data_IF_366084219510
#
_entry.id   IF_366084219510
#
_cell.length_a   1.000
_cell.length_b   1.000
_cell.length_c   1.000
_cell.angle_alpha   90.00
_cell.angle_beta   90.00
_cell.angle_gamma   90.00
#
_symmetry.space_group_name_H-M   'P 1'
#
loop_
_entity.id
_entity.type
_entity.pdbx_description
1 polymer ?
#
# COMPACT_ATOMS: atom_id res chain seq x y z
N UNK A 1 18.34 -6.64 84.42
CA UNK A 1 18.09 -7.26 83.00
C UNK A 1 18.17 -6.26 81.60
N UNK A 2 18.67 -6.97 80.56
CA UNK A 2 18.91 -6.51 79.33
C UNK A 2 18.20 -4.54 78.84
N UNK A 3 19.14 -4.12 78.16
CA UNK A 3 19.31 -3.04 77.51
C UNK A 3 18.28 -2.87 75.82
N UNK A 4 17.24 -1.62 76.05
CA UNK A 4 17.67 -1.38 74.54
C UNK A 4 17.50 0.14 74.72
N UNK A 5 18.26 0.66 73.85
CA UNK A 5 18.17 2.19 73.44
C UNK A 5 17.44 2.86 72.14
N UNK A 6 16.72 3.48 72.04
CA UNK A 6 16.27 3.79 70.98
C UNK A 6 16.69 5.35 70.24
N UNK A 7 17.48 4.92 68.94
CA UNK A 7 18.22 5.72 68.33
C UNK A 7 17.02 6.22 67.33
N UNK A 8 16.81 7.50 67.09
CA UNK A 8 15.86 7.90 65.97
C UNK A 8 17.10 7.84 64.70
N UNK A 9 16.83 7.26 63.76
CA UNK A 9 17.29 7.05 62.45
C UNK A 9 17.00 8.45 61.63
N UNK A 10 17.36 9.23 61.39
CA UNK A 10 16.76 10.16 60.21
C UNK A 10 17.32 9.45 58.58
N UNK A 11 16.00 8.79 57.89
CA UNK A 11 16.39 8.80 56.79
C UNK A 11 16.72 9.64 55.60
N UNK A 12 17.95 9.78 54.92
CA UNK A 12 18.45 9.98 53.84
C UNK A 12 17.51 9.58 53.00
N UNK A 13 16.77 10.20 52.22
CA UNK A 13 16.33 9.82 50.99
C UNK A 13 17.67 10.56 49.22
N UNK A 14 18.10 9.61 49.19
CA UNK A 14 19.12 10.00 48.09
C UNK A 14 18.02 9.32 46.90
N UNK A 15 17.88 10.71 45.89
CA UNK A 15 16.62 11.15 44.75
C UNK A 15 17.36 11.41 43.72
N UNK A 16 17.46 9.40 43.10
CA UNK A 16 18.17 9.11 41.57
C UNK A 16 17.12 9.99 40.57
N UNK A 17 17.74 11.30 40.06
CA UNK A 17 17.38 11.83 38.90
C UNK A 17 17.51 11.23 37.59
N UNK A 18 16.48 10.54 36.92
CA UNK A 18 16.32 10.09 35.89
C UNK A 18 16.71 10.71 34.75
N UNK A 19 17.57 11.04 33.97
CA UNK A 19 17.74 11.83 33.17
C UNK A 19 16.98 11.46 31.88
N UNK A 20 15.66 11.39 31.68
CA UNK A 20 14.62 11.03 30.71
C UNK A 20 15.80 11.81 29.81
N UNK A 21 15.59 10.85 28.36
CA UNK A 21 16.50 11.11 26.96
C UNK A 21 15.45 12.13 26.61
N UNK A 22 16.11 12.92 26.19
CA UNK A 22 15.60 14.43 25.34
C UNK A 22 14.58 14.22 24.38
N UNK A 23 13.35 13.76 24.08
CA UNK A 23 12.79 13.63 22.92
C UNK A 23 13.19 14.47 22.14
N UNK A 24 13.85 14.21 20.70
CA UNK A 24 14.09 14.67 19.73
C UNK A 24 12.92 15.36 19.24
N UNK A 25 13.16 16.49 19.22
CA UNK A 25 12.44 17.55 18.72
C UNK A 25 12.56 17.21 17.19
N UNK A 26 10.95 17.49 16.04
CA UNK A 26 10.96 16.79 15.25
C UNK A 26 12.46 18.06 14.91
N UNK A 27 12.53 17.45 12.92
CA UNK A 27 13.70 18.66 12.55
C UNK A 27 12.90 19.05 11.96
N UNK A 28 13.14 20.79 11.72
CA UNK A 28 11.94 21.45 11.32
C UNK A 28 12.19 21.15 9.41
N UNK A 29 11.27 21.13 8.60
CA UNK A 29 11.07 21.38 7.27
C UNK A 29 12.03 20.66 6.71
N UNK A 30 11.96 19.42 6.16
CA UNK A 30 12.54 18.84 4.77
C UNK A 30 12.66 19.83 3.67
N UNK A 31 13.76 20.52 3.64
CA UNK A 31 13.95 21.51 2.32
C UNK A 31 13.29 20.49 1.36
N UNK A 32 12.83 20.89 0.66
CA UNK A 32 12.05 20.20 -0.62
C UNK A 32 12.91 20.28 -1.96
N UNK A 33 12.66 19.28 -2.67
CA UNK A 33 14.02 19.26 -3.89
C UNK A 33 14.24 20.55 -4.44
N UNK A 34 15.55 20.35 -4.66
CA UNK A 34 16.14 22.08 -5.21
C UNK A 34 15.90 21.72 -6.91
N UNK A 35 15.40 20.44 -7.12
CA UNK A 35 14.23 21.16 -8.79
C UNK A 35 13.37 20.45 -8.86
N UNK A 36 12.52 19.83 -8.98
CA UNK A 36 11.55 19.10 -9.81
C UNK A 36 10.95 19.08 -10.94
N UNK A 37 10.28 17.77 -11.21
CA UNK A 37 10.35 17.31 -12.74
C UNK A 37 8.84 17.45 -12.13
N UNK A 38 7.69 17.39 -12.88
CA UNK A 38 5.92 16.97 -13.31
C UNK A 38 5.72 16.84 -14.49
N UNK A 39 5.03 16.41 -14.82
CA UNK A 39 3.99 15.78 -16.08
C UNK A 39 2.92 16.01 -15.93
N UNK A 40 2.05 16.61 -17.22
CA UNK A 40 1.03 17.27 -16.94
C UNK A 40 0.05 15.44 -17.40
N UNK A 41 -1.28 15.61 -17.62
CA UNK A 41 -2.02 14.65 -17.94
C UNK A 41 -1.87 14.45 -19.09
N UNK A 42 -2.07 13.34 -19.81
CA UNK A 42 -2.05 12.68 -21.18
C UNK A 42 -3.31 11.74 -21.03
N UNK A 43 -4.08 12.22 -22.49
CA UNK A 43 -5.09 11.98 -22.73
C UNK A 43 -4.76 10.76 -24.03
N UNK A 44 -5.15 9.51 -22.98
CA UNK A 44 -5.15 7.90 -23.22
C UNK A 44 -5.86 8.00 -24.38
N UNK A 45 -7.31 8.62 -24.79
CA UNK A 45 -7.66 8.08 -25.64
C UNK A 45 -7.40 7.54 -26.78
N UNK A 46 -6.79 6.61 -27.33
CA UNK A 46 -5.75 6.19 -28.18
C UNK A 46 -6.87 5.42 -29.21
N UNK A 47 -6.30 5.57 -30.44
CA UNK A 47 -5.13 5.72 -31.06
C UNK A 47 -5.22 6.95 -31.45
N UNK A 48 -3.92 7.88 -31.17
CA UNK A 48 -3.77 9.44 -31.22
C UNK A 48 -2.66 9.79 -30.55
N UNK A 49 -1.90 10.75 -31.22
CA UNK A 49 -1.09 11.71 -30.99
C UNK A 49 -1.32 12.70 -29.84
N UNK A 50 -0.69 12.47 -28.63
CA UNK A 50 -1.54 13.44 -27.39
C UNK A 50 -0.23 14.02 -26.96
N UNK A 51 -0.53 15.16 -27.08
CA UNK A 51 0.53 16.37 -26.62
C UNK A 51 0.84 16.55 -24.83
N UNK A 52 1.97 16.25 -24.56
CA UNK A 52 2.56 16.15 -23.06
C UNK A 52 3.17 17.35 -22.49
N UNK A 53 2.80 17.97 -21.55
CA UNK A 53 3.62 18.96 -20.91
C UNK A 53 4.56 18.45 -19.99
N UNK A 54 5.70 18.93 -20.30
CA UNK A 54 6.79 18.30 -19.13
C UNK A 54 7.07 19.89 -18.05
N UNK A 55 7.39 19.95 -17.05
CA UNK A 55 7.32 21.07 -16.49
C UNK A 55 8.45 20.91 -15.44
N UNK A 56 9.77 21.62 -15.38
CA UNK A 56 11.09 21.40 -14.65
C UNK A 56 11.11 22.47 -13.80
N UNK A 57 10.56 22.89 -12.27
CA UNK A 57 11.24 24.04 -11.72
C UNK A 57 12.59 24.08 -10.46
N UNK A 58 13.21 24.99 -11.02
CA UNK A 58 14.41 24.91 -10.23
C UNK A 58 13.78 26.04 -8.57
N UNK A 59 13.53 24.96 -7.46
CA UNK A 59 13.60 25.50 -6.62
C UNK A 59 14.73 25.87 -5.27
N UNK A 60 15.93 25.39 -6.02
CA UNK A 60 16.98 25.81 -5.25
C UNK A 60 17.42 27.38 -5.43
N UNK A 61 18.61 27.13 -4.81
CA UNK A 61 19.47 28.90 -4.72
C UNK A 61 20.34 29.33 -5.77
N UNK A 62 20.34 28.57 -7.27
CA UNK A 62 21.75 28.68 -7.56
C UNK A 62 20.73 28.46 -8.88
N UNK A 63 21.17 29.09 -10.57
CA UNK A 63 20.67 28.59 -11.57
C UNK A 63 21.34 27.68 -12.02
N UNK A 64 20.36 26.49 -13.18
CA UNK A 64 20.77 25.50 -13.65
C UNK A 64 20.86 25.92 -14.93
N UNK A 65 21.78 25.31 -15.92
CA UNK A 65 21.79 25.39 -17.11
C UNK A 65 22.25 23.93 -17.83
N UNK A 66 21.92 24.54 -19.50
CA UNK A 66 22.18 22.67 -20.16
C UNK A 66 21.25 21.65 -20.08
N UNK A 67 19.66 22.59 -19.79
CA UNK A 67 19.36 21.45 -19.37
C UNK A 67 18.33 20.84 -19.91
N UNK A 68 18.42 19.66 -20.12
CA UNK A 68 18.26 18.80 -20.80
C UNK A 68 16.69 17.78 -20.08
N UNK A 69 15.77 17.46 -20.89
CA UNK A 69 14.84 16.92 -21.00
C UNK A 69 14.35 15.63 -21.44
N UNK A 70 14.53 14.37 -20.68
CA UNK A 70 14.18 13.25 -21.58
C UNK A 70 12.88 12.35 -20.82
N UNK A 71 11.75 12.69 -22.20
CA UNK A 71 10.19 11.63 -21.27
C UNK A 71 10.52 10.18 -22.20
N UNK A 72 10.43 9.54 -20.72
CA UNK A 72 9.93 7.97 -21.26
C UNK A 72 8.56 7.68 -21.42
N UNK A 73 7.59 6.75 -22.26
CA UNK A 73 6.58 6.33 -22.56
C UNK A 73 6.38 5.27 -21.67
N UNK A 74 5.64 4.31 -21.49
CA UNK A 74 5.24 2.94 -21.02
C UNK A 74 5.74 1.89 -22.16
N UNK A 75 6.31 0.64 -22.24
CA UNK A 75 6.13 -0.13 -23.01
C UNK A 75 5.39 -0.21 -24.01
N UNK A 76 5.64 -0.62 -25.27
CA UNK A 76 4.81 -0.44 -26.94
C UNK A 76 4.06 1.14 -26.89
N UNK A 77 4.60 1.63 -25.99
CA UNK A 77 4.33 3.41 -26.55
C UNK A 77 5.88 4.22 -27.07
N UNK A 78 5.13 4.98 -28.14
CA UNK A 78 6.64 5.75 -28.68
C UNK A 78 6.53 7.43 -28.53
N UNK A 79 7.26 8.30 -27.95
CA UNK A 79 7.99 9.36 -27.46
C UNK A 79 8.38 9.84 -29.10
N UNK A 80 7.67 11.02 -30.09
CA UNK A 80 8.46 11.94 -30.60
C UNK A 80 8.87 12.60 -30.25
N UNK A 81 10.74 12.78 -30.44
CA UNK A 81 11.34 13.28 -29.85
C UNK A 81 11.37 13.38 -28.54
N UNK A 82 11.96 12.21 -27.74
CA UNK A 82 11.81 12.01 -26.31
C UNK A 82 13.00 12.72 -26.12
N UNK A 83 13.68 13.21 -26.05
CA UNK A 83 14.66 14.24 -25.50
C UNK A 83 14.58 15.72 -26.08
N UNK A 84 14.33 16.79 -25.23
CA UNK A 84 14.46 18.04 -25.64
C UNK A 84 15.52 18.62 -24.29
N UNK A 85 16.61 19.78 -25.84
CA UNK A 85 17.25 20.58 -25.24
C UNK A 85 16.65 22.13 -24.45
N UNK A 86 16.82 22.71 -23.79
CA UNK A 86 16.12 24.40 -22.97
C UNK A 86 17.60 24.83 -23.13
N UNK A 87 16.91 25.59 -24.18
CA UNK A 87 18.28 26.90 -24.23
C UNK A 87 18.10 28.07 -23.09
N UNK A 88 19.54 28.13 -22.65
CA UNK A 88 19.82 29.03 -21.67
C UNK A 88 19.66 28.75 -20.46
N UNK A 89 19.94 29.80 -19.37
CA UNK A 89 19.51 29.35 -18.00
C UNK A 89 18.36 29.61 -17.17
N UNK A 90 17.62 28.41 -15.84
CA UNK A 90 16.85 28.35 -15.78
C UNK A 90 16.99 28.74 -13.70
N UNK A 91 16.50 30.16 -13.89
CA UNK A 91 16.90 31.04 -12.35
C UNK A 91 16.03 30.08 -11.34
N UNK A 92 17.02 30.24 -10.23
CA UNK A 92 15.96 30.20 -8.52
C UNK A 92 14.55 30.57 -8.86
N UNK A 93 13.24 30.03 -8.19
CA UNK A 93 12.44 30.20 -8.46
C UNK A 93 11.32 30.14 -9.94
N UNK A 94 12.20 29.78 -11.00
CA UNK A 94 11.61 29.81 -12.24
C UNK A 94 10.77 28.32 -12.55
N UNK A 95 10.12 28.19 -13.53
CA UNK A 95 9.88 26.96 -14.32
C UNK A 95 9.70 27.06 -15.80
N UNK A 96 10.26 25.87 -16.43
CA UNK A 96 10.30 25.59 -17.49
C UNK A 96 9.61 24.65 -17.99
N UNK A 97 8.57 24.61 -19.05
CA UNK A 97 7.52 23.68 -19.66
C UNK A 97 8.12 23.24 -20.89
N UNK A 98 8.50 22.19 -21.29
CA UNK A 98 8.53 20.91 -22.62
C UNK A 98 7.64 20.34 -23.26
N UNK A 99 7.11 20.44 -24.24
CA UNK A 99 6.54 19.77 -25.40
C UNK A 99 6.71 18.33 -26.28
N UNK A 100 6.32 17.67 -25.35
CA UNK A 100 6.25 16.40 -26.20
C UNK A 100 5.02 15.42 -26.89
N UNK A 101 5.73 14.77 -28.05
CA UNK A 101 4.33 14.08 -28.58
C UNK A 101 4.14 12.47 -28.49
N UNK A 102 3.50 12.22 -28.10
CA UNK A 102 3.66 10.50 -27.14
C UNK A 102 2.26 9.83 -28.14
N UNK A 103 2.73 9.45 -28.69
CA UNK A 103 1.96 8.48 -29.64
C UNK A 103 1.21 7.14 -28.79
N UNK A 104 0.07 7.35 -28.41
CA UNK A 104 -1.29 6.65 -27.94
C UNK A 104 -1.42 5.57 -28.26
N UNK A 105 -1.50 4.37 -28.37
CA UNK A 105 -1.95 2.83 -29.01
C UNK A 105 -3.51 2.97 -28.65
N UNK A 106 -4.11 2.15 -29.65
CA UNK A 106 -5.30 1.80 -29.73
C UNK A 106 -5.59 1.08 -27.79
N UNK A 107 -6.72 1.79 -27.29
CA UNK A 107 -7.06 0.98 -26.19
C UNK A 107 -7.66 -0.28 -26.26
N UNK A 108 -7.28 -1.45 -24.36
CA UNK A 108 -7.85 -2.62 -24.37
C UNK A 108 -8.28 -2.56 -23.19
N UNK A 109 -9.10 -3.59 -23.31
CA UNK A 109 -10.30 -3.50 -22.14
C UNK A 109 -9.46 -4.08 -20.81
N UNK A 110 -8.33 -4.65 -21.08
CA UNK A 110 -7.71 -4.86 -19.71
C UNK A 110 -6.90 -3.69 -19.25
N UNK A 111 -7.71 -3.38 -17.59
CA UNK A 111 -6.91 -2.71 -16.77
C UNK A 111 -5.53 -2.59 -16.26
N UNK A 112 -4.48 -1.25 -16.79
CA UNK A 112 -3.32 -1.39 -16.96
C UNK A 112 -2.73 -0.30 -16.18
N UNK A 113 -2.38 -0.26 -15.20
CA UNK A 113 -1.49 1.00 -14.90
C UNK A 113 -0.03 1.53 -15.92
N UNK A 114 -0.12 2.88 -16.47
CA UNK A 114 0.85 3.28 -17.58
C UNK A 114 1.76 4.35 -16.86
N UNK A 115 3.02 4.10 -16.36
CA UNK A 115 3.93 5.35 -16.02
C UNK A 115 4.83 6.00 -16.75
N UNK A 116 4.63 6.77 -16.94
CA UNK A 116 5.85 7.80 -17.81
C UNK A 116 6.42 8.23 -16.69
N UNK A 117 7.71 8.59 -17.23
CA UNK A 117 9.02 9.31 -17.01
C UNK A 117 10.04 10.07 -17.70
N UNK A 118 9.59 11.57 -16.53
CA UNK A 118 10.48 12.52 -17.23
C UNK A 118 11.94 12.73 -16.41
N UNK A 119 13.16 12.72 -17.12
CA UNK A 119 14.21 12.96 -16.53
C UNK A 119 14.41 14.19 -16.63
N UNK A 120 15.25 14.94 -15.83
CA UNK A 120 15.92 16.28 -16.59
C UNK A 120 17.36 16.29 -15.76
N UNK A 121 18.14 16.23 -16.87
CA UNK A 121 19.37 16.37 -16.70
C UNK A 121 20.03 17.89 -16.93
N UNK A 122 21.07 18.39 -15.80
CA UNK A 122 21.22 19.10 -15.97
C UNK A 122 22.74 20.20 -14.86
N UNK A 123 23.27 21.36 -15.80
CA UNK A 123 24.32 21.71 -14.73
C UNK A 123 24.07 22.69 -13.43
N UNK A 124 24.71 22.39 -12.00
CA UNK A 124 24.67 23.53 -11.41
C UNK A 124 25.97 23.72 -10.74
N UNK A 125 26.32 24.55 -10.73
CA UNK A 125 27.51 25.09 -9.94
C UNK A 125 28.68 24.31 -10.82
N UNK A 126 28.79 23.78 -11.97
CA UNK A 126 29.92 23.44 -13.00
C UNK A 126 29.42 21.75 -12.68
N UNK A 127 28.54 21.43 -11.62
CA UNK A 127 28.19 19.48 -11.26
C UNK A 127 27.18 19.15 -12.44
N UNK A 128 27.32 18.41 -12.84
CA UNK A 128 25.60 17.41 -13.55
C UNK A 128 25.28 16.82 -12.71
N UNK A 129 23.90 17.29 -12.68
CA UNK A 129 22.67 16.31 -11.71
C UNK A 129 21.99 16.13 -12.82
N UNK A 130 20.65 15.36 -12.44
CA UNK A 130 19.74 14.47 -12.36
C UNK A 130 18.38 14.49 -11.69
N UNK A 131 17.53 14.53 -11.54
CA UNK A 131 16.01 14.33 -11.47
C UNK A 131 14.76 13.82 -11.84
N UNK A 132 14.22 12.61 -11.59
CA UNK A 132 12.96 12.28 -12.08
C UNK A 132 11.79 12.34 -11.20
N UNK A 133 11.14 12.69 -11.87
CA UNK A 133 9.53 12.79 -12.18
C UNK A 133 8.37 11.84 -12.74
N UNK A 134 7.46 11.43 -12.02
CA UNK A 134 6.62 10.16 -12.88
C UNK A 134 5.30 10.23 -13.03
N UNK A 135 4.69 10.44 -13.70
CA UNK A 135 2.96 10.09 -13.98
C UNK A 135 2.43 8.60 -14.01
N UNK A 136 1.47 7.95 -13.33
CA UNK A 136 0.94 7.14 -13.11
C UNK A 136 -0.59 7.54 -13.69
N UNK A 137 -1.17 6.51 -15.03
CA UNK A 137 -2.42 6.76 -15.39
C UNK A 137 -3.15 5.55 -15.62
N UNK A 138 -4.60 5.48 -15.76
CA UNK A 138 -4.70 3.95 -16.26
C UNK A 138 -5.73 4.01 -17.25
N UNK A 139 -5.38 2.75 -17.97
CA UNK A 139 -5.97 2.30 -19.24
C UNK A 139 -7.22 1.24 -18.36
N UNK A 140 -8.91 1.16 -19.27
CA UNK A 140 -9.61 -0.01 -19.15
C UNK A 140 -9.96 -0.11 -17.14
N UNK A 141 -10.87 -0.90 -17.05
CA UNK A 141 -11.83 -1.03 -15.57
C UNK A 141 -11.00 -1.65 -14.40
N UNK A 142 -11.15 -1.03 -13.58
CA UNK A 142 -10.73 -1.52 -11.97
C UNK A 142 -11.84 -2.35 -11.51
N UNK A 143 -11.33 -3.23 -10.47
CA UNK A 143 -12.72 -3.54 -9.70
C UNK A 143 -12.69 -2.59 -8.90
N UNK A 144 -14.60 -2.63 -9.25
CA UNK A 144 -15.13 -1.35 -7.84
C UNK A 144 -15.19 -1.90 -6.70
N UNK A 145 -14.96 -3.15 -6.32
CA UNK A 145 -14.91 -3.54 -4.90
C UNK A 145 -14.11 -4.63 -4.92
N UNK A 146 -13.72 -5.86 -3.63
CA UNK A 146 -13.30 -6.41 -3.53
C UNK A 146 -13.56 -8.02 -4.10
N UNK A 147 -15.05 -7.73 -3.41
CA UNK A 147 -15.93 -9.32 -3.86
C UNK A 147 -15.72 -9.17 -5.57
N UNK A 148 -15.81 -8.23 -6.22
CA UNK A 148 -15.95 -8.94 -7.77
C UNK A 148 -14.46 -9.41 -8.37
N UNK A 149 -13.22 -9.61 -6.88
CA UNK A 149 -12.11 -10.12 -7.59
C UNK A 149 -11.84 -11.48 -7.12
N UNK A 150 -12.96 -11.77 -5.87
CA UNK A 150 -12.94 -13.01 -5.30
C UNK A 150 -12.57 -14.03 -6.29
N UNK A 151 -11.52 -15.19 -5.91
CA UNK A 151 -11.24 -16.12 -6.78
C UNK A 151 -10.85 -17.25 -6.42
N UNK A 152 -11.00 -17.32 -4.91
CA UNK A 152 -10.73 -18.38 -3.67
C UNK A 152 -11.71 -18.83 -2.77
N UNK A 153 -11.97 -19.98 -2.48
CA UNK A 153 -12.72 -20.19 -1.58
C UNK A 153 -12.14 -20.48 -0.10
N UNK A 154 -11.99 -19.58 0.69
CA UNK A 154 -11.11 -19.07 1.67
C UNK A 154 -11.81 -20.15 3.32
N UNK A 155 -13.59 -19.84 2.69
CA UNK A 155 -14.20 -20.60 4.29
C UNK A 155 -14.87 -21.22 3.38
N UNK A 156 -15.24 -23.14 4.73
CA UNK A 156 -16.21 -23.64 3.65
C UNK A 156 -17.32 -24.20 4.72
N UNK A 157 -18.52 -24.77 4.62
CA UNK A 157 -19.27 -25.07 5.82
C UNK A 157 -18.25 -27.08 6.60
N UNK A 158 -18.42 -27.02 7.93
CA UNK A 158 -17.58 -28.42 8.02
C UNK A 158 -18.38 -29.68 7.47
N UNK A 159 -19.82 -29.61 7.10
CA UNK A 159 -20.77 -30.39 6.47
C UNK A 159 -19.98 -30.96 4.85
N UNK A 160 -19.57 -29.51 4.26
CA UNK A 160 -18.97 -29.51 3.14
C UNK A 160 -17.93 -28.90 2.61
N UNK A 161 -16.62 -29.49 3.20
CA UNK A 161 -15.37 -28.80 2.84
C UNK A 161 -14.91 -29.11 1.79
N UNK A 162 -15.30 -29.80 0.83
CA UNK A 162 -14.91 -30.27 -0.86
C UNK A 162 -14.35 -28.70 -1.32
N UNK A 163 -15.13 -27.36 -1.38
CA UNK A 163 -14.73 -26.42 -2.03
C UNK A 163 -13.59 -26.15 -1.68
N UNK A 164 -13.19 -25.95 -0.56
CA UNK A 164 -11.77 -25.26 0.18
C UNK A 164 -10.54 -25.46 -0.40
N UNK A 165 -9.95 -24.14 -0.33
CA UNK A 165 -8.07 -24.00 -0.93
C UNK A 165 -7.45 -22.98 -0.19
N UNK A 166 -7.57 -22.79 1.02
CA UNK A 166 -7.03 -21.43 1.29
C UNK A 166 -5.77 -22.06 1.47
N UNK A 167 -5.68 -22.86 1.48
CA UNK A 167 -3.58 -23.28 1.68
C UNK A 167 -3.26 -23.76 0.85
N UNK A 168 -4.12 -23.71 -0.45
CA UNK A 168 -3.52 -24.59 -1.75
C UNK A 168 -3.39 -26.36 -1.94
N UNK A 169 -3.96 -26.73 -0.38
CA UNK A 169 -3.74 -28.44 -0.18
C UNK A 169 -5.19 -28.46 0.28
N UNK A 170 -6.48 -27.66 -0.21
CA UNK A 170 -7.72 -27.79 -0.16
C UNK A 170 -8.18 -27.90 1.66
N UNK A 171 -7.74 -27.49 2.34
CA UNK A 171 -8.01 -26.66 3.59
C UNK A 171 -8.56 -25.21 3.58
N UNK A 172 -9.43 -25.04 4.42
CA UNK A 172 -10.12 -23.42 4.89
C UNK A 172 -10.25 -23.13 5.90
N UNK A 173 -11.12 -22.00 6.49
CA UNK A 173 -11.75 -21.73 8.00
C UNK A 173 -12.91 -22.43 7.73
N UNK A 174 -13.21 -22.59 9.24
CA UNK A 174 -14.65 -23.59 9.71
C UNK A 174 -15.97 -21.89 9.15
N UNK A 175 -16.95 -22.31 8.50
CA UNK A 175 -17.81 -21.21 8.72
C UNK A 175 -18.40 -21.03 10.22
N UNK A 176 -18.37 -22.28 10.66
CA UNK A 176 -19.25 -22.59 12.20
C UNK A 176 -18.07 -22.21 13.23
N UNK A 177 -16.64 -22.38 12.61
CA UNK A 177 -15.36 -21.95 13.46
C UNK A 177 -15.89 -20.03 13.91
N UNK A 178 -16.32 -19.89 12.15
CA UNK A 178 -16.28 -18.05 11.89
C UNK A 178 -17.06 -18.05 13.05
N UNK A 179 -18.27 -18.37 12.98
CA UNK A 179 -19.77 -17.64 13.51
C UNK A 179 -19.37 -18.40 15.15
N UNK A 180 -18.70 -18.94 16.16
CA UNK A 180 -18.60 -19.28 17.01
C UNK A 180 -17.76 -18.30 17.88
N UNK A 181 -16.77 -17.53 16.79
CA UNK A 181 -15.83 -16.12 17.42
C UNK A 181 -16.41 -14.97 16.70
N UNK A 182 -17.91 -15.24 16.23
CA UNK A 182 -19.25 -13.81 16.37
C UNK A 182 -19.16 -13.54 15.01
N UNK A 183 -18.49 -13.78 14.40
CA UNK A 183 -18.27 -13.80 12.72
C UNK A 183 -19.11 -14.55 11.44
N UNK A 184 -19.92 -13.90 11.34
CA UNK A 184 -20.90 -14.34 9.62
C UNK A 184 -20.67 -13.63 8.67
N UNK A 185 -21.60 -13.73 7.47
CA UNK A 185 -21.12 -13.20 6.33
C UNK A 185 -21.81 -11.69 6.52
N UNK A 186 -21.17 -10.77 5.85
CA UNK A 186 -21.39 -9.33 5.76
C UNK A 186 -21.54 -8.80 7.37
N UNK A 187 -20.62 -9.96 8.51
CA UNK A 187 -20.51 -9.21 9.61
C UNK A 187 -19.38 -7.42 9.73
N UNK A 188 -19.85 -6.51 10.23
CA UNK A 188 -18.58 -5.42 10.34
C UNK A 188 -17.74 -5.58 11.51
N UNK A 189 -16.21 -5.50 10.88
CA UNK A 189 -15.15 -5.60 11.62
C UNK A 189 -14.32 -4.19 12.16
N UNK A 190 -14.96 -3.81 12.94
CA UNK A 190 -14.01 -2.37 13.25
C UNK A 190 -12.52 -2.46 14.08
N UNK A 191 -11.80 -2.03 13.61
CA UNK A 191 -9.99 -2.89 13.61
C UNK A 191 -9.32 -1.37 12.81
N UNK A 192 -8.21 -0.83 13.53
CA UNK A 192 -7.26 0.27 13.13
C UNK A 192 -7.41 1.56 12.60
N UNK A 193 -8.90 1.65 12.76
CA UNK A 193 -9.71 3.08 12.60
C UNK A 193 -10.37 2.88 11.86
N UNK A 194 -10.18 1.55 10.90
CA UNK A 194 -11.38 1.45 9.65
C UNK A 194 -12.94 0.74 9.98
N UNK A 195 -13.60 1.07 9.16
CA UNK A 195 -14.47 0.19 9.38
C UNK A 195 -14.58 -1.09 7.79
N UNK A 196 -14.04 -1.92 8.50
CA UNK A 196 -14.20 -3.69 7.30
C UNK A 196 -15.84 -4.12 7.17
N UNK A 197 -15.94 -4.77 6.20
CA UNK A 197 -16.53 -6.28 5.89
C UNK A 197 -16.42 -7.79 5.70
N UNK A 198 -16.94 -8.35 6.59
CA UNK A 198 -15.99 -9.72 6.21
C UNK A 198 -16.98 -10.01 5.28
N UNK A 199 -16.41 -11.11 4.12
CA UNK A 199 -17.10 -11.41 2.82
C UNK A 199 -18.62 -12.08 3.23
N UNK A 200 -19.77 -10.97 2.57
CA UNK A 200 -21.05 -11.36 2.39
C UNK A 200 -21.30 -12.18 1.33
N UNK A 201 -20.58 -13.63 1.33
CA UNK A 201 -21.18 -14.53 0.30
C UNK A 201 -21.48 -15.99 1.02
N UNK A 202 -21.72 -17.12 0.90
CA UNK A 202 -22.01 -18.33 1.24
C UNK A 202 -20.73 -18.85 1.37
N UNK A 203 -20.71 -19.85 2.52
CA UNK A 203 -19.65 -20.66 2.52
C UNK A 203 -19.09 -21.86 1.23
N UNK A 204 -18.19 -22.05 0.91
CA UNK A 204 -17.79 -23.13 -0.11
C UNK A 204 -18.04 -21.93 -1.45
N UNK A 205 -18.18 -20.95 -1.39
CA UNK A 205 -18.09 -19.73 -2.82
C UNK A 205 -16.90 -19.21 -2.06
N UNK A 206 -16.03 -18.52 -3.63
CA UNK A 206 -15.30 -17.55 -3.20
C UNK A 206 -15.09 -16.26 -2.70
N UNK A 207 -14.73 -16.31 -1.76
CA UNK A 207 -14.68 -14.94 -0.56
C UNK A 207 -13.55 -14.35 -0.25
N UNK A 208 -12.17 -14.61 -1.14
CA UNK A 208 -11.34 -13.77 -0.87
C UNK A 208 -10.42 -13.40 -2.31
N UNK A 209 -9.66 -12.60 -2.39
CA UNK A 209 -8.60 -12.61 -2.74
C UNK A 209 -7.44 -12.71 -2.70
N UNK A 210 -6.82 -14.55 -3.32
CA UNK A 210 -5.17 -14.24 -3.93
C UNK A 210 -4.69 -13.46 -4.65
N UNK A 211 -3.93 -12.74 -3.80
CA UNK A 211 -3.46 -11.51 -4.92
C UNK A 211 -2.12 -11.89 -5.80
N UNK A 212 -3.05 -11.56 -6.53
CA UNK A 212 -2.26 -11.52 -8.08
C UNK A 212 -1.92 -10.24 -8.54
N UNK A 213 -1.90 -9.12 -7.74
CA UNK A 213 -1.71 -7.80 -8.79
C UNK A 213 -2.85 -7.12 -9.15
N UNK A 214 -4.16 -7.40 -8.24
CA UNK A 214 -5.24 -6.70 -8.65
C UNK A 214 -5.58 -5.52 -8.57
N UNK A 215 -5.98 -4.50 -9.64
CA UNK A 215 -6.51 -2.85 -8.87
C UNK A 215 -7.86 -2.92 -9.13
N UNK A 216 -7.83 -1.99 -7.56
CA UNK A 216 -9.49 -1.70 -7.52
C UNK A 216 -9.44 0.05 -7.28
N UNK A 217 -10.67 0.55 -7.78
CA UNK A 217 -10.80 1.86 -8.07
C UNK A 217 -11.37 2.07 -6.18
N UNK A 218 -10.52 3.17 -5.40
CA UNK A 218 -10.69 3.96 -4.67
C UNK A 218 -11.42 5.67 -4.27
N UNK A 219 -11.61 5.72 -4.11
CA UNK A 219 -12.06 7.46 -4.04
C UNK A 219 -11.92 7.66 -2.45
N UNK A 220 -11.11 8.25 -2.05
CA UNK A 220 -11.04 9.04 -0.71
C UNK A 220 -9.56 9.39 -0.19
N UNK A 221 -9.62 9.83 0.66
CA UNK A 221 -8.76 10.30 1.64
C UNK A 221 -8.58 9.47 2.89
N UNK A 222 -6.99 9.37 3.81
CA UNK A 222 -6.93 9.34 4.93
C UNK A 222 -5.96 8.90 5.29
N UNK A 223 -5.18 8.47 6.31
CA UNK A 223 -3.71 8.46 7.01
C UNK A 223 -3.62 7.11 6.57
N UNK A 224 -4.14 6.19 6.61
CA UNK A 224 -3.66 5.15 6.59
C UNK A 224 -4.86 4.07 5.37
N UNK A 225 -4.66 3.13 4.65
CA UNK A 225 -5.19 1.95 4.19
C UNK A 225 -5.00 0.66 5.14
N UNK A 226 -6.59 0.03 5.50
CA UNK A 226 -6.33 -0.95 6.11
C UNK A 226 -6.92 -2.49 5.32
N UNK A 227 -5.92 -3.28 5.75
CA UNK A 227 -6.67 -4.48 4.86
C UNK A 227 -6.82 -5.72 6.46
N UNK A 228 -7.90 -6.54 6.13
CA UNK A 228 -8.08 -7.75 6.68
C UNK A 228 -7.47 -8.83 5.87
N UNK A 229 -6.66 -9.50 6.21
CA UNK A 229 -6.14 -10.37 5.36
C UNK A 229 -5.81 -11.69 6.30
N UNK A 230 -5.17 -12.74 5.49
CA UNK A 230 -4.44 -13.67 6.51
C UNK A 230 -3.61 -14.72 5.37
N UNK A 231 -2.41 -15.40 5.96
CA UNK A 231 -1.62 -15.50 4.55
C UNK A 231 -1.50 -17.52 5.17
N UNK A 232 -1.32 -17.99 4.04
CA UNK A 232 -0.76 -19.34 4.22
C UNK A 232 0.77 -20.05 3.12
N UNK A 233 1.49 -19.48 4.16
CA UNK A 233 2.90 -19.51 4.33
C UNK A 233 3.58 -17.95 4.04
N UNK A 234 4.39 -17.52 3.72
CA UNK A 234 5.17 -15.99 3.54
C UNK A 234 4.30 -15.17 3.20
N UNK A 235 3.52 -14.21 3.87
CA UNK A 235 2.74 -13.68 3.00
C UNK A 235 2.79 -11.99 3.37
N UNK A 236 4.23 -11.98 2.58
CA UNK A 236 4.57 -9.95 2.34
C UNK A 236 4.88 -9.79 1.24
N UNK A 237 4.33 -8.91 1.05
CA UNK A 237 4.15 -8.42 -0.33
C UNK A 237 4.31 -6.27 -0.67
N UNK A 238 4.42 -6.12 -2.09
CA UNK A 238 4.19 -4.68 -2.31
C UNK A 238 2.64 -3.84 -2.15
N UNK A 239 2.08 -3.41 -1.65
CA UNK A 239 1.18 -2.33 -1.91
C UNK A 239 1.62 -1.64 -3.29
N UNK A 240 0.50 -0.84 -4.12
CA UNK A 240 0.83 0.31 -4.94
C UNK A 240 -0.40 0.97 -4.37
N UNK A 241 -0.03 2.99 -4.27
CA UNK A 241 -1.10 3.38 -4.20
C UNK A 241 -0.82 4.43 -5.09
N UNK A 242 -1.84 4.33 -5.92
CA UNK A 242 -2.39 5.83 -7.22
C UNK A 242 -2.99 6.85 -6.64
N UNK A 243 -2.54 7.81 -6.53
CA UNK A 243 -3.20 9.07 -6.36
C UNK A 243 -4.09 9.60 -7.69
N UNK A 244 -4.95 10.60 -6.97
CA UNK A 244 -5.71 11.26 -8.63
C UNK A 244 -4.73 12.31 -9.25
N UNK A 245 -3.69 12.97 -8.77
CA UNK A 245 -3.05 13.89 -8.81
C UNK A 245 -1.82 13.13 -9.69
N UNK A 246 -1.89 11.59 -10.04
CA UNK A 246 -0.85 10.60 -10.42
C UNK A 246 0.15 10.36 -10.12
N UNK A 247 0.40 10.89 -9.35
CA UNK A 247 1.60 10.43 -8.53
C UNK A 247 1.41 8.72 -8.15
N UNK A 248 2.50 7.91 -7.31
CA UNK A 248 1.87 6.85 -6.75
C UNK A 248 3.09 6.72 -5.37
N UNK A 249 2.85 5.85 -4.51
CA UNK A 249 3.54 5.16 -3.49
C UNK A 249 3.53 3.90 -3.65
N UNK A 250 4.39 2.77 -3.06
CA UNK A 250 4.77 1.75 -2.85
C UNK A 250 4.86 1.50 -1.28
N UNK A 251 4.11 0.41 -0.83
CA UNK A 251 4.20 0.53 0.73
C UNK A 251 4.32 -1.42 1.39
N UNK A 252 4.51 -1.87 1.95
CA UNK A 252 5.05 -2.89 2.49
C UNK A 252 3.66 -3.53 3.49
N UNK A 253 3.19 -4.25 2.71
CA UNK A 253 2.32 -5.14 3.31
C UNK A 253 2.71 -6.81 3.67
N UNK A 254 2.65 -6.89 5.10
CA UNK A 254 2.46 -8.41 5.69
C UNK A 254 1.35 -9.05 6.22
N UNK A 255 0.84 -10.04 6.15
CA UNK A 255 0.11 -11.27 6.81
C UNK A 255 0.97 -12.16 7.54
N UNK A 256 0.91 -12.46 8.91
CA UNK A 256 1.35 -14.00 9.45
C UNK A 256 0.83 -15.30 8.70
N UNK A 257 1.38 -16.32 8.66
CA UNK A 257 0.42 -17.58 8.32
C UNK A 257 -0.05 -17.56 9.35
N UNK A 258 -1.76 -18.07 8.88
CA UNK A 258 -3.13 -18.30 9.30
C UNK A 258 -2.99 -19.27 10.80
N UNK A 259 -1.61 -20.04 11.04
CA UNK A 259 -1.81 -20.25 12.20
C UNK A 259 -0.28 -20.13 12.40
N UNK A 260 0.28 -21.08 13.98
CA UNK A 260 1.21 -21.41 14.40
C UNK A 260 2.40 -20.74 14.13
N UNK A 261 2.34 -18.87 13.30
CA UNK A 261 3.66 -18.18 13.93
C UNK A 261 2.81 -16.99 14.77
N UNK A 262 4.21 -16.53 15.36
CA UNK A 262 3.80 -15.63 16.21
C UNK A 262 2.43 -14.12 15.62
N UNK A 263 1.56 -13.81 16.40
CA UNK A 263 0.24 -13.40 15.88
C UNK A 263 0.58 -11.86 15.61
N UNK A 264 1.99 -11.13 15.55
CA UNK A 264 2.11 -9.89 15.64
C UNK A 264 3.62 -9.61 14.55
N UNK A 265 3.47 -10.88 13.80
CA UNK A 265 4.84 -10.41 12.62
C UNK A 265 4.12 -9.87 11.62
N UNK A 266 5.30 -8.62 11.44
CA UNK A 266 5.03 -7.60 10.23
C UNK A 266 3.77 -6.87 10.74
N UNK A 267 3.82 -6.65 11.90
CA UNK A 267 3.10 -5.46 12.46
C UNK A 267 1.84 -5.74 12.39
N UNK A 268 1.19 -6.62 12.13
CA UNK A 268 -0.40 -7.25 11.74
C UNK A 268 -1.03 -7.57 13.10
N UNK A 269 -2.42 -7.20 13.34
CA UNK A 269 -3.44 -7.54 14.85
C UNK A 269 -3.96 -8.45 14.24
N UNK A 270 -4.15 -9.68 15.23
CA UNK A 270 -5.03 -10.38 15.01
C UNK A 270 -6.42 -9.99 15.66
N UNK A 271 -7.58 -10.53 14.30
CA UNK A 271 -9.34 -9.81 14.63
C UNK A 271 -9.73 -11.50 14.81
N UNK A 272 -9.64 -12.32 14.16
CA UNK A 272 -10.52 -13.53 14.35
C UNK A 272 -9.53 -14.50 14.74
N UNK A 273 -10.27 -15.25 15.52
CA UNK A 273 -9.40 -16.41 16.33
C UNK A 273 -9.94 -17.69 15.94
N UNK A 274 -9.75 -19.03 15.38
CA UNK A 274 -10.62 -20.36 15.24
C UNK A 274 -10.01 -21.16 16.06
N UNK A 275 -10.55 -21.88 16.52
CA UNK A 275 -9.91 -23.32 17.32
C UNK A 275 -9.38 -24.60 16.31
N UNK A 276 -9.68 -24.55 15.37
CA UNK A 276 -9.94 -25.04 14.01
C UNK A 276 -9.99 -24.64 12.60
N UNK A 277 -9.77 -25.87 12.13
CA UNK A 277 -10.17 -25.67 10.35
C UNK A 277 -10.67 -26.69 9.63
N UNK A 278 -11.24 -26.27 8.52
CA UNK A 278 -11.87 -27.49 7.54
C UNK A 278 -10.73 -28.30 6.69
N UNK A 279 -10.60 -29.21 7.17
CA UNK A 279 -9.75 -30.32 5.69
C UNK A 279 -10.91 -31.04 4.79
N UNK A 280 -10.10 -31.22 3.95
CA UNK A 280 -11.59 -31.97 2.95
C UNK A 280 -12.19 -33.44 3.24
N UNK A 281 -10.98 -33.74 4.66
CA UNK A 281 -12.38 -34.69 5.44
C UNK A 281 -13.30 -34.24 6.55
N UNK A 282 -13.44 -32.94 6.47
CA UNK A 282 -13.86 -32.58 7.49
C UNK A 282 -13.12 -31.87 8.24
N UNK A 283 -13.90 -31.24 9.88
CA UNK A 283 -13.11 -30.25 10.73
C UNK A 283 -12.20 -31.11 11.33
N UNK A 284 -11.02 -30.38 11.61
CA UNK A 284 -9.74 -31.09 12.35
C UNK A 284 -9.31 -30.22 12.36
N UNK A 285 -7.87 -30.39 13.49
CA UNK A 285 -6.77 -30.14 14.09
C UNK A 285 -7.25 -28.99 15.25
N UNK A 286 -8.68 -29.20 15.89
CA UNK A 286 -8.79 -28.81 17.21
C UNK A 286 -7.59 -28.80 18.09
N UNK A 287 -8.01 -26.99 18.94
CA UNK A 287 -6.92 -26.15 19.58
C UNK A 287 -5.63 -25.96 19.05
N UNK A 288 -5.58 -26.02 17.82
CA UNK A 288 -4.71 -25.00 16.75
C UNK A 288 -5.61 -23.72 16.56
N UNK A 289 -4.89 -22.81 17.11
CA UNK A 289 -5.46 -21.34 16.64
C UNK A 289 -5.19 -21.11 15.15
N UNK A 290 -6.30 -20.96 14.55
CA UNK A 290 -6.27 -19.97 13.14
C UNK A 290 -6.75 -19.08 13.12
N UNK A 291 -6.18 -17.92 12.47
CA UNK A 291 -6.13 -16.15 12.35
C UNK A 291 -6.86 -15.42 11.06
N UNK A 292 -7.24 -14.95 11.69
CA UNK A 292 -7.24 -13.66 10.43
C UNK A 292 -6.57 -12.11 10.90
N UNK A 293 -6.17 -11.51 10.58
CA UNK A 293 -5.67 -10.33 10.60
C UNK A 293 -5.82 -9.31 10.36
N UNK A 294 -5.56 -8.57 10.63
CA UNK A 294 -5.59 -6.61 10.19
C UNK A 294 -3.86 -6.20 10.05
N UNK A 295 -4.09 -5.54 9.08
CA UNK A 295 -2.54 -4.83 9.08
C UNK A 295 -2.79 -3.42 8.32
N UNK A 296 -1.84 -2.33 8.19
CA UNK A 296 -2.15 -1.00 8.01
C UNK A 296 -0.75 -0.47 6.99
N UNK A 297 -1.25 -0.02 5.59
CA UNK A 297 -0.20 0.65 5.00
C UNK A 297 -0.51 2.64 5.48
N UNK A 298 0.72 3.06 5.78
CA UNK A 298 0.73 4.73 5.13
C UNK A 298 0.24 5.31 4.40
N UNK A 299 -0.90 6.18 4.17
CA UNK A 299 -1.16 6.71 2.82
C UNK A 299 -0.78 8.56 3.67
N UNK A 300 -0.48 9.68 2.32
CA UNK A 300 -0.42 10.80 1.79
C UNK A 300 -1.85 12.12 2.65
N UNK A 301 -2.27 11.47 3.51
CA UNK A 301 -3.28 12.49 3.75
C UNK A 301 -4.15 13.59 3.13
N UNK A 302 -3.04 14.16 2.72
CA UNK A 302 -3.45 15.36 1.46
C UNK A 302 -3.61 14.80 -0.01
N UNK A 303 -3.46 13.68 0.20
CA UNK A 303 -3.88 13.37 -1.66
C UNK A 303 -4.98 12.30 -1.63
N UNK A 304 -5.97 12.32 -2.51
CA UNK A 304 -7.00 11.55 -2.90
C UNK A 304 -6.48 10.46 -3.40
N UNK A 305 -6.95 8.98 -2.46
CA UNK A 305 -6.40 7.39 -3.54
C UNK A 305 -7.65 7.52 -4.73
N UNK A 306 -6.83 7.09 -5.68
CA UNK A 306 -7.32 6.52 -6.79
C UNK A 306 -8.03 5.35 -7.35
N UNK A 307 -6.73 4.41 -6.78
CA UNK A 307 -6.46 3.29 -7.37
C UNK A 307 -5.25 2.51 -6.15
N UNK A 308 -5.81 1.01 -5.46
CA UNK A 308 -4.80 0.35 -4.96
C UNK A 308 -4.68 -1.07 -5.92
N UNK A 309 -3.31 -1.40 -5.71
CA UNK A 309 -3.04 -1.74 -6.12
C UNK A 309 -2.32 -3.40 -5.60
N UNK A 310 -2.87 -4.90 -5.50
CA UNK A 310 -2.50 -5.51 -4.38
C UNK A 310 -1.12 -6.15 -4.74
N UNK A 311 -0.13 -6.41 -4.17
CA UNK A 311 0.80 -7.91 -4.49
C UNK A 311 0.70 -8.64 -4.53
N UNK A 312 1.85 -8.92 -4.97
CA UNK A 312 1.42 -10.72 -6.44
C UNK A 312 2.37 -11.36 -5.45
N UNK A 313 1.30 -12.13 -4.42
CA UNK A 313 2.03 -13.26 -3.49
C UNK A 313 1.10 -14.04 -3.58
N UNK A 314 1.25 -15.47 -4.16
CA UNK A 314 -0.45 -16.25 -3.71
C UNK A 314 -0.54 -16.90 -2.36
N UNK A 315 0.41 -16.43 -1.45
CA UNK A 315 0.38 -16.95 0.04
C UNK A 315 -0.14 -16.09 0.76
N UNK A 316 -0.71 -14.74 0.37
CA UNK A 316 -1.53 -13.85 0.53
C UNK A 316 -3.36 -13.58 0.07
N UNK A 317 -3.95 -13.34 1.73
CA UNK A 317 -5.27 -13.37 0.58
C UNK A 317 -5.90 -12.26 1.91
N UNK A 318 -6.54 -11.48 0.97
CA UNK A 318 -7.07 -10.36 1.22
C UNK A 318 -9.31 -10.79 1.64
N UNK A 319 -9.56 -10.37 2.31
CA UNK A 319 -11.09 -10.27 2.39
C UNK A 319 -11.68 -9.12 2.63
N UNK A 320 -11.24 -7.93 2.73
CA UNK A 320 -11.40 -6.54 2.44
C UNK A 320 -10.44 -5.35 2.70
N UNK A 321 -10.30 -4.15 2.70
CA UNK A 321 -9.82 -2.95 2.70
C UNK A 321 -10.58 -1.55 2.84
N UNK A 322 -10.05 -0.58 4.00
CA UNK A 322 -10.44 0.34 3.82
C UNK A 322 -10.14 1.35 4.35
N UNK A 323 -10.31 2.58 4.06
CA UNK A 323 -9.54 3.95 4.46
C UNK A 323 -9.69 4.42 5.99
N UNK A 324 -8.89 5.03 6.33
CA UNK A 324 -8.81 5.18 7.77
C UNK A 324 -8.28 6.42 8.59
N UNK A 325 -8.34 7.76 8.99
CA UNK A 325 -7.64 8.48 10.14
C UNK A 325 -7.17 7.87 10.92
#
# INVERSE_FOLDING_TARGET
MRRLVGLLGAGLALGVALVAPAAAQPAAGAAGPTVSVSIAEIDLDGPRISPVAVTVTNGGSSGIQQLEVTLKAPLGWAVEDATVAVSGSVKPGQSVTSKFLVQVPEQREEFVLRTFTATASYKSGGTVHSVTGSRTQSTGVAYAELAEAYNNVGVTDESNPGPGNFDGGGNSFSAQALEAAGVVPGSPISVLGAELTWPEVPAGTPNNVVARGQTFAVDGSGERLVFLGSAAGTGVGTVRITYTDGTSAQQSLGFPNWCCTAPDQYGATPVIEMDHRNTQAGPANYGITYRVFANSVPLDPSRTVAYVTLPTNAAMHVFDMALAD
#
